data_IF_605331001418
#
_entry.id   IF_605331001418
#
_cell.length_a   1.000
_cell.length_b   1.000
_cell.length_c   1.000
_cell.angle_alpha   90.00
_cell.angle_beta   90.00
_cell.angle_gamma   90.00
#
_symmetry.space_group_name_H-M   'P 1'
#
loop_
_entity.id
_entity.type
_entity.pdbx_description
1 polymer ?
#
# COMPACT_ATOMS: atom_id res chain seq x y z
N UNK A 1 -4.24 -3.82 16.58
CA UNK A 1 -5.35 -3.41 16.48
C UNK A 1 -6.20 -3.82 16.40
N UNK A 2 -7.46 -3.31 16.66
CA UNK A 2 -8.66 -4.38 15.75
C UNK A 2 -8.99 -2.97 14.39
N UNK A 3 -8.37 -2.08 15.00
CA UNK A 3 -8.68 -0.95 13.04
C UNK A 3 -7.35 -0.53 13.07
N UNK A 4 -7.04 0.42 12.01
CA UNK A 4 -5.36 1.26 11.88
C UNK A 4 -5.88 2.65 10.73
N UNK A 5 -5.62 3.60 11.28
CA UNK A 5 -5.25 4.12 10.03
C UNK A 5 -3.66 4.75 10.33
N UNK A 6 -2.74 4.94 8.43
CA UNK A 6 -1.48 5.16 8.50
C UNK A 6 -1.70 6.15 7.44
N UNK A 7 -1.05 6.97 7.38
CA UNK A 7 -0.83 7.99 6.24
C UNK A 7 1.02 8.24 5.93
N UNK A 8 1.01 7.56 4.47
CA UNK A 8 2.43 7.54 3.95
C UNK A 8 2.75 8.59 3.11
N UNK A 9 3.66 9.95 3.41
CA UNK A 9 4.02 10.71 2.58
C UNK A 9 5.37 10.36 1.50
N UNK A 10 4.72 9.95 0.06
CA UNK A 10 5.97 9.53 -1.04
C UNK A 10 6.64 11.50 -1.91
N UNK A 11 7.50 10.97 -1.90
CA UNK A 11 8.20 12.13 -2.30
C UNK A 11 8.00 12.14 -3.72
N UNK A 12 8.19 13.29 -4.51
CA UNK A 12 7.95 13.37 -5.91
C UNK A 12 9.03 12.43 -6.58
N UNK A 13 8.79 11.95 -7.61
CA UNK A 13 9.52 10.45 -8.74
C UNK A 13 9.45 11.13 -10.05
N UNK A 14 9.84 10.31 -11.00
CA UNK A 14 9.76 10.66 -12.80
C UNK A 14 8.83 10.40 -13.20
N UNK A 15 7.63 9.01 -12.30
CA UNK A 15 6.98 8.76 -13.12
C UNK A 15 5.66 9.61 -12.14
N UNK A 16 5.63 9.99 -11.23
CA UNK A 16 4.80 11.39 -10.37
C UNK A 16 5.47 12.77 -9.76
N UNK A 17 5.63 13.80 -10.30
CA UNK A 17 6.11 15.24 -10.15
C UNK A 17 5.78 15.61 -9.40
N UNK A 18 4.89 15.01 -8.74
CA UNK A 18 4.35 16.13 -7.26
C UNK A 18 4.70 14.89 -6.01
N UNK A 19 4.57 15.29 -4.94
CA UNK A 19 4.47 14.34 -3.41
C UNK A 19 3.03 13.93 -3.69
N UNK A 20 2.90 12.20 -2.84
CA UNK A 20 1.67 11.59 -3.17
C UNK A 20 1.36 11.54 -1.60
N UNK A 21 0.46 11.55 -1.02
CA UNK A 21 -0.02 11.61 0.03
C UNK A 21 -1.02 9.92 0.05
N UNK A 22 -0.37 8.79 0.66
CA UNK A 22 -1.44 7.62 0.38
C UNK A 22 -1.93 7.39 1.92
N UNK A 23 -2.83 7.10 2.00
CA UNK A 23 -3.78 7.15 3.45
C UNK A 23 -4.30 5.59 2.96
N UNK A 24 -3.45 4.65 4.62
CA UNK A 24 -3.94 3.10 4.73
C UNK A 24 -4.89 2.93 5.47
N UNK A 25 -5.94 2.60 5.59
CA UNK A 25 -7.47 2.66 6.57
C UNK A 25 -7.80 1.11 6.36
N UNK A 26 -7.52 0.66 7.63
CA UNK A 26 -8.19 -0.80 8.08
C UNK A 26 -9.39 -1.35 9.22
N UNK A 27 -9.65 -2.16 8.94
CA UNK A 27 -10.51 -2.64 10.77
C UNK A 27 -12.26 -2.16 10.31
N UNK A 28 -12.40 -1.66 9.35
CA UNK A 28 -13.50 -1.23 8.79
C UNK A 28 -13.36 0.44 8.84
N UNK A 29 -12.65 1.08 9.20
CA UNK A 29 -12.44 2.49 8.87
C UNK A 29 -12.44 2.78 7.07
N UNK A 30 -13.29 3.72 7.26
CA UNK A 30 -13.68 4.29 5.56
C UNK A 30 -13.06 5.91 5.55
N UNK A 31 -12.37 6.20 4.20
CA UNK A 31 -12.55 7.55 3.90
C UNK A 31 -13.84 7.95 4.13
N UNK A 32 -14.11 9.58 4.19
CA UNK A 32 -15.27 10.39 4.19
C UNK A 32 -15.34 10.20 2.48
N UNK A 33 -16.95 10.09 2.37
CA UNK A 33 -17.69 9.94 0.83
C UNK A 33 -17.21 11.18 0.09
N UNK A 34 -16.31 11.44 -0.58
CA UNK A 34 -16.27 12.81 -0.96
C UNK A 34 -17.97 13.35 -2.46
N UNK A 35 -17.97 14.43 -2.23
CA UNK A 35 -18.96 15.54 -2.32
C UNK A 35 -18.62 14.97 -4.31
N UNK A 36 -18.08 14.44 -4.95
CA UNK A 36 -17.83 14.69 -5.95
C UNK A 36 -18.42 13.46 -6.71
N UNK A 37 -18.67 12.11 -5.63
CA UNK A 37 -19.47 10.92 -5.96
C UNK A 37 -20.53 10.67 -5.15
N UNK A 38 -21.79 10.20 -6.15
CA UNK A 38 -23.09 9.84 -5.68
C UNK A 38 -22.97 9.35 -4.40
N UNK A 39 -24.16 9.88 -3.64
CA UNK A 39 -24.16 9.61 -2.71
C UNK A 39 -24.49 7.92 -1.92
N UNK A 40 -25.13 7.12 -3.09
CA UNK A 40 -25.51 5.80 -3.14
C UNK A 40 -24.30 5.04 -3.71
N UNK A 41 -23.51 5.63 -4.59
CA UNK A 41 -22.33 5.27 -5.31
C UNK A 41 -21.24 4.46 -4.54
N UNK A 42 -21.15 3.33 -4.46
CA UNK A 42 -19.88 2.40 -3.75
C UNK A 42 -18.13 3.07 -3.69
N UNK A 43 -17.49 3.06 -2.86
CA UNK A 43 -16.13 4.16 -2.74
C UNK A 43 -14.77 2.69 -3.57
N UNK A 44 -15.31 1.82 -3.57
CA UNK A 44 -14.56 0.76 -4.01
C UNK A 44 -15.21 -0.76 -4.90
N UNK A 45 -15.12 -1.83 -4.31
CA UNK A 45 -15.95 -2.86 -4.60
C UNK A 45 -17.66 -2.24 -4.40
N UNK A 46 -18.27 -3.57 -5.09
CA UNK A 46 -20.16 -3.06 -4.84
C UNK A 46 -20.09 -3.29 -3.44
N UNK A 47 -20.00 -3.64 -2.20
CA UNK A 47 -20.12 -3.57 -0.83
C UNK A 47 -19.49 -2.03 0.16
N UNK A 48 -18.40 -1.20 -1.09
CA UNK A 48 -17.77 -0.84 -0.30
C UNK A 48 -16.72 -1.18 0.74
N UNK A 49 -16.27 -2.91 0.39
CA UNK A 49 -16.13 -3.50 2.05
C UNK A 49 -14.34 -3.11 2.06
N UNK A 50 -13.98 -3.11 0.48
CA UNK A 50 -12.44 -2.98 0.22
C UNK A 50 -12.51 -1.89 -0.95
N UNK A 51 -11.45 -0.88 -0.89
CA UNK A 51 -11.02 -0.45 -2.57
C UNK A 51 -9.53 0.61 -2.58
N UNK A 52 -9.48 0.72 -3.41
CA UNK A 52 -8.64 2.01 -3.84
C UNK A 52 -9.44 3.51 -4.09
N UNK A 53 -9.30 4.55 -3.56
CA UNK A 53 -9.43 5.94 -4.22
C UNK A 53 -8.25 6.47 -4.14
N UNK A 54 -8.18 7.08 -5.47
CA UNK A 54 -7.07 8.08 -6.30
C UNK A 54 -7.94 9.64 -6.09
N UNK A 55 -7.38 10.41 -6.24
CA UNK A 55 -7.86 11.82 -5.93
C UNK A 55 -6.70 13.09 -6.32
N UNK A 56 -7.34 13.34 -7.76
CA UNK A 56 -6.40 14.01 -8.37
C UNK A 56 -7.45 15.20 -8.79
N UNK A 57 -6.25 16.42 -9.66
CA UNK A 57 -7.16 17.66 -9.96
C UNK A 57 -8.63 17.98 -10.47
N UNK A 58 -8.42 16.64 -11.33
CA UNK A 58 -9.52 16.66 -12.50
C UNK A 58 -10.32 15.66 -11.89
N UNK A 59 -10.51 15.12 -11.06
CA UNK A 59 -11.65 13.83 -10.46
C UNK A 59 -11.01 13.13 -10.12
N UNK A 60 -11.69 12.31 -9.70
CA UNK A 60 -11.85 10.78 -8.64
C UNK A 60 -11.58 9.37 -9.00
N UNK A 61 -10.94 8.51 -9.09
CA UNK A 61 -10.94 7.59 -9.48
C UNK A 61 -11.58 6.22 -8.12
N UNK A 62 -12.45 5.44 -8.52
CA UNK A 62 -12.65 4.30 -7.43
C UNK A 62 -12.29 3.26 -8.00
N UNK A 63 -11.86 2.04 -7.60
CA UNK A 63 -11.73 0.64 -7.73
C UNK A 63 -12.04 -0.35 -6.63
N UNK A 64 -12.51 -1.45 -6.72
CA UNK A 64 -12.52 -3.01 -5.38
C UNK A 64 -10.67 -2.69 -5.90
N UNK A 65 -10.09 -3.69 -4.66
CA UNK A 65 -9.09 -4.12 -4.37
C UNK A 65 -7.89 -4.67 -5.21
N UNK A 66 -8.98 -5.20 -6.02
CA UNK A 66 -8.26 -6.34 -7.26
C UNK A 66 -8.35 -5.52 -8.65
N UNK A 67 -8.84 -4.07 -9.02
CA UNK A 67 -9.03 -3.26 -10.10
C UNK A 67 -10.53 -3.68 -10.93
N UNK A 68 -11.41 -4.48 -10.74
CA UNK A 68 -12.20 -5.00 -11.20
C UNK A 68 -13.60 -3.64 -11.04
N UNK A 69 -13.60 -3.07 -10.44
CA UNK A 69 -14.63 -2.10 -10.38
C UNK A 69 -14.21 -0.94 -10.47
N UNK A 70 -13.46 -0.27 -11.99
CA UNK A 70 -12.96 0.59 -11.74
C UNK A 70 -13.93 1.78 -12.72
N UNK A 71 -14.00 3.07 -11.92
CA UNK A 71 -15.63 4.44 -12.16
C UNK A 71 -14.20 5.70 -11.98
N UNK A 72 -14.74 6.39 -12.82
CA UNK A 72 -14.36 8.12 -12.95
C UNK A 72 -15.32 8.69 -12.48
N UNK A 73 -14.66 9.70 -11.70
CA UNK A 73 -15.97 10.53 -11.27
C UNK A 73 -15.64 11.89 -12.06
N UNK A 74 -15.80 12.89 -12.59
CA UNK A 74 -15.72 14.05 -13.02
C UNK A 74 -16.70 15.34 -12.66
N UNK A 75 -16.32 16.61 -12.34
CA UNK A 75 -17.16 17.82 -12.25
C UNK A 75 -18.15 17.69 -13.11
N UNK A 76 -19.48 18.02 -13.20
CA UNK A 76 -20.65 18.24 -13.99
C UNK A 76 -20.19 16.95 -15.54
N UNK A 77 -19.59 15.70 -15.28
CA UNK A 77 -19.72 14.75 -15.96
C UNK A 77 -20.43 13.68 -16.02
N UNK A 78 -20.73 12.95 -16.40
CA UNK A 78 -21.34 11.44 -16.72
C UNK A 78 -20.02 10.71 -15.56
N UNK A 79 -20.85 9.81 -14.60
CA UNK A 79 -19.02 8.72 -14.29
C UNK A 79 -19.36 7.78 -15.34
N UNK A 80 -17.71 7.72 -15.50
CA UNK A 80 -17.38 6.28 -16.49
C UNK A 80 -16.91 5.19 -15.98
N UNK A 81 -17.37 4.07 -15.81
CA UNK A 81 -17.49 2.72 -15.71
C UNK A 81 -16.63 2.32 -16.69
N UNK A 82 -15.04 1.63 -16.00
CA UNK A 82 -14.60 0.93 -17.09
C UNK A 82 -14.62 -0.15 -17.54
N UNK A 83 -14.75 -0.51 -18.53
CA UNK A 83 -14.92 -2.82 -18.65
C UNK A 83 -13.94 -3.37 -18.34
N UNK A 84 -13.08 -4.14 -17.41
CA UNK A 84 -12.56 -4.59 -17.01
C UNK A 84 -12.46 -6.67 -17.60
N UNK A 85 -13.51 -6.54 -18.48
CA UNK A 85 -13.64 -7.87 -18.73
C UNK A 85 -12.81 -8.82 -19.79
N UNK A 86 -12.08 -7.33 -20.40
CA UNK A 86 -10.94 -8.05 -21.20
C UNK A 86 -9.34 -8.01 -20.55
N UNK A 87 -9.55 -8.02 -18.96
CA UNK A 87 -8.47 -8.44 -18.63
C UNK A 87 -7.91 -9.81 -18.48
N UNK A 88 -6.79 -10.04 -18.25
CA UNK A 88 -6.17 -11.80 -18.27
C UNK A 88 -6.61 -12.22 -16.82
N UNK A 89 -7.47 -13.09 -16.66
CA UNK A 89 -8.22 -12.91 -15.43
C UNK A 89 -7.03 -13.86 -14.11
N UNK A 90 -7.00 -12.99 -12.84
CA UNK A 90 -5.82 -13.35 -11.83
C UNK A 90 -5.36 -14.41 -11.28
N UNK A 91 -5.93 -15.37 -11.60
CA UNK A 91 -5.59 -17.16 -10.71
C UNK A 91 -5.00 -18.21 -11.85
N UNK A 92 -5.28 -18.01 -13.05
CA UNK A 92 -4.99 -19.07 -13.46
C UNK A 92 -3.32 -19.16 -13.69
N UNK A 93 -3.27 -18.37 -14.29
CA UNK A 93 -1.69 -17.71 -15.15
C UNK A 93 -0.54 -17.32 -13.81
N UNK A 94 -0.92 -16.92 -12.85
CA UNK A 94 0.41 -16.40 -11.64
C UNK A 94 1.32 -17.73 -11.09
N UNK A 95 1.08 -18.51 -10.97
CA UNK A 95 2.25 -19.62 -10.50
C UNK A 95 2.37 -20.39 -11.63
N UNK A 96 1.83 -20.42 -12.67
CA UNK A 96 2.32 -20.78 -14.46
C UNK A 96 3.13 -20.15 -14.51
N UNK A 97 3.22 -18.74 -14.58
CA UNK A 97 4.43 -18.40 -14.94
C UNK A 97 5.50 -18.22 -13.89
N UNK A 98 5.47 -18.57 -12.71
CA UNK A 98 6.29 -18.45 -11.55
C UNK A 98 7.22 -19.96 -12.57
N UNK A 99 6.51 -21.03 -12.08
CA UNK A 99 7.06 -22.32 -12.61
C UNK A 99 7.93 -21.99 -13.74
N UNK A 100 7.27 -21.64 -15.12
CA UNK A 100 8.23 -21.13 -16.59
C UNK A 100 9.32 -20.21 -16.03
N UNK A 101 8.86 -19.26 -15.29
CA UNK A 101 10.16 -18.42 -15.20
C UNK A 101 11.33 -19.42 -14.61
N UNK A 102 10.86 -20.17 -13.51
CA UNK A 102 11.77 -20.83 -12.89
C UNK A 102 12.88 -21.88 -13.82
N UNK A 103 12.07 -22.58 -14.56
CA UNK A 103 12.40 -23.37 -15.71
C UNK A 103 13.08 -22.63 -16.67
N UNK A 104 13.01 -21.65 -17.10
CA UNK A 104 13.47 -20.91 -18.34
C UNK A 104 14.97 -20.27 -17.19
N UNK A 105 14.92 -20.07 -16.11
CA UNK A 105 15.89 -19.55 -15.53
C UNK A 105 15.92 -18.21 -14.85
N UNK A 106 16.87 -17.41 -14.59
CA UNK A 106 17.44 -16.53 -14.23
C UNK A 106 17.13 -15.20 -15.51
N UNK A 107 16.78 -13.60 -15.07
CA UNK A 107 16.97 -12.64 -16.59
C UNK A 107 16.44 -13.02 -17.85
N UNK A 108 15.89 -14.90 -17.80
CA UNK A 108 14.90 -15.12 -18.96
C UNK A 108 13.29 -13.86 -19.24
N UNK A 109 13.31 -14.28 -20.62
CA UNK A 109 12.06 -13.69 -21.13
C UNK A 109 10.65 -13.86 -19.93
N UNK A 110 10.77 -15.02 -19.56
CA UNK A 110 9.62 -15.37 -18.45
C UNK A 110 9.65 -15.02 -17.17
N UNK A 111 10.86 -15.10 -16.93
CA UNK A 111 11.22 -14.47 -15.43
C UNK A 111 11.35 -12.52 -15.87
N UNK A 112 11.17 -12.25 -16.47
CA UNK A 112 10.92 -10.66 -17.14
C UNK A 112 9.49 -10.51 -16.76
N UNK A 113 8.79 -10.86 -17.49
CA UNK A 113 7.53 -11.35 -17.66
C UNK A 113 6.70 -11.20 -16.41
N UNK A 114 7.50 -11.58 -15.58
CA UNK A 114 6.50 -12.29 -13.95
C UNK A 114 5.44 -10.85 -13.77
N UNK A 115 4.16 -10.82 -13.63
CA UNK A 115 3.14 -9.74 -12.47
C UNK A 115 3.83 -9.18 -11.72
N UNK A 116 4.43 -9.82 -10.77
CA UNK A 116 5.14 -9.65 -9.25
C UNK A 116 6.27 -9.68 -9.11
N UNK A 117 7.15 -9.69 -9.72
CA UNK A 117 8.82 -9.99 -9.65
C UNK A 117 9.69 -9.48 -8.15
N UNK A 118 10.46 -9.58 -7.39
CA UNK A 118 11.04 -9.26 -6.41
C UNK A 118 11.05 -7.81 -6.86
N UNK A 119 11.58 -6.85 -7.89
CA UNK A 119 12.19 -5.70 -7.61
C UNK A 119 10.99 -4.91 -7.57
N UNK A 120 9.77 -4.88 -7.62
CA UNK A 120 8.62 -4.68 -7.82
C UNK A 120 7.70 -4.80 -6.38
N UNK A 121 7.67 -6.46 -5.90
CA UNK A 121 7.10 -6.50 -4.71
C UNK A 121 7.68 -6.52 -3.84
N UNK A 122 9.32 -6.18 -3.55
CA UNK A 122 9.85 -6.09 -2.56
C UNK A 122 9.80 -4.61 -2.06
N UNK A 123 10.24 -3.60 -3.05
CA UNK A 123 9.41 -2.15 -2.28
C UNK A 123 8.35 -1.96 -2.21
N UNK A 124 7.02 -2.51 -3.25
CA UNK A 124 5.87 -2.42 -2.40
C UNK A 124 5.47 -3.04 -1.18
N UNK A 125 6.09 -4.28 -0.85
CA UNK A 125 6.27 -4.75 1.05
C UNK A 125 6.50 -4.00 1.68
N UNK A 126 8.04 -3.12 1.33
CA UNK A 126 8.45 -1.98 2.61
C UNK A 126 7.56 -1.34 2.85
N UNK A 127 7.08 -0.57 2.04
CA UNK A 127 5.94 0.44 2.26
C UNK A 127 4.65 0.02 3.05
N UNK A 128 4.22 -1.15 2.96
CA UNK A 128 3.43 -1.87 4.10
C UNK A 128 3.79 -2.09 5.31
N UNK A 129 5.00 -2.40 5.23
CA UNK A 129 5.87 -3.21 6.59
C UNK A 129 6.36 -1.99 7.31
N UNK A 130 6.60 -0.43 6.66
CA UNK A 130 6.63 0.93 7.08
C UNK A 130 5.46 1.28 7.90
N UNK A 131 3.93 0.77 7.46
CA UNK A 131 2.80 1.03 8.21
C UNK A 131 2.52 0.21 9.02
N UNK A 132 3.43 -0.69 9.93
CA UNK A 132 3.48 -1.52 10.62
C UNK A 132 4.15 -1.02 11.48
N UNK A 133 5.41 -0.72 11.24
CA UNK A 133 6.68 -0.03 12.21
C UNK A 133 5.75 1.47 12.83
N UNK A 134 5.13 1.80 12.50
CA UNK A 134 4.55 3.07 12.56
C UNK A 134 3.67 2.69 13.68
N UNK A 135 2.65 2.12 13.25
CA UNK A 135 1.60 1.33 14.11
C UNK A 135 1.99 0.92 15.49
N UNK A 136 2.87 0.02 15.20
CA UNK A 136 3.88 -0.80 16.76
C UNK A 136 4.67 0.47 17.41
N UNK A 137 5.11 1.30 16.75
CA UNK A 137 5.65 2.26 17.36
C UNK A 137 4.44 3.33 18.33
N UNK A 138 3.68 3.76 17.68
CA UNK A 138 2.56 4.80 18.28
C UNK A 138 2.08 3.62 19.69
N UNK A 139 1.47 2.23 19.41
CA UNK A 139 1.40 1.75 20.38
C UNK A 139 2.62 1.74 21.95
N UNK A 140 3.44 1.63 21.00
CA UNK A 140 4.92 1.59 22.44
C UNK A 140 4.45 2.71 23.55
N UNK A 141 4.54 2.19 24.81
CA UNK A 141 4.23 2.73 26.37
C UNK A 141 5.71 2.40 26.92
N UNK A 142 6.43 3.61 27.57
CA UNK A 142 7.21 3.26 28.09
C UNK A 142 7.13 3.52 29.66
N UNK A 143 7.61 2.77 30.33
CA UNK A 143 7.63 2.74 31.73
C UNK A 143 8.05 3.75 32.01
N UNK A 144 7.40 4.56 33.86
CA UNK A 144 8.13 5.34 34.67
C UNK A 144 7.29 6.93 34.53
N UNK A 145 6.98 7.14 33.10
CA UNK A 145 5.71 8.44 32.95
C UNK A 145 4.52 7.94 32.70
N UNK A 146 3.54 8.81 33.89
CA UNK A 146 2.33 8.44 33.76
C UNK A 146 1.73 9.09 32.04
N UNK A 147 1.10 7.92 31.54
CA UNK A 147 0.87 8.12 29.28
C UNK A 147 1.88 8.35 28.80
N UNK A 148 3.31 7.82 28.90
CA UNK A 148 4.12 8.31 28.00
C UNK A 148 4.37 7.01 26.75
N UNK A 149 4.00 7.94 25.43
CA UNK A 149 3.83 7.22 24.24
C UNK A 149 5.13 7.53 23.54
N UNK A 150 6.13 7.72 23.30
CA UNK A 150 7.24 8.19 22.78
C UNK A 150 7.23 8.44 20.92
N UNK A 151 6.62 7.21 20.79
CA UNK A 151 6.49 6.82 19.27
C UNK A 151 5.47 7.63 18.25
N UNK A 152 4.36 8.18 19.23
CA UNK A 152 3.49 9.02 19.02
C UNK A 152 3.80 10.57 17.94
N UNK A 153 4.11 9.85 16.75
CA UNK A 153 4.82 11.22 16.02
C UNK A 153 5.27 10.64 14.24
N UNK A 154 5.17 11.84 13.85
CA UNK A 154 5.55 11.40 12.33
C UNK A 154 7.27 10.28 12.38
N UNK A 155 7.54 9.46 11.72
CA UNK A 155 8.60 8.51 11.49
C UNK A 155 9.08 9.07 10.37
N UNK A 156 10.53 9.63 10.40
CA UNK A 156 11.12 9.47 8.80
C UNK A 156 12.15 8.46 8.81
N UNK A 157 11.73 7.05 7.46
CA UNK A 157 12.40 6.70 6.56
C UNK A 157 13.48 6.72 5.89
N UNK A 158 14.06 6.40 5.90
CA UNK A 158 15.81 6.13 5.22
C UNK A 158 15.43 5.02 4.76
N UNK A 159 15.23 5.10 3.09
CA UNK A 159 14.61 3.34 2.58
C UNK A 159 16.18 2.89 2.13
N UNK A 160 17.27 3.70 1.74
CA UNK A 160 18.67 3.26 1.49
C UNK A 160 19.00 2.44 2.58
N UNK A 161 19.19 3.09 3.56
CA UNK A 161 19.58 2.86 4.91
C UNK A 161 18.76 1.72 5.53
N UNK A 162 17.57 1.20 5.21
CA UNK A 162 16.51 0.72 5.37
C UNK A 162 16.42 0.68 6.98
N UNK A 163 16.00 2.53 7.25
CA UNK A 163 15.98 2.19 8.69
C UNK A 163 15.11 4.02 9.28
N UNK A 164 14.73 3.82 10.61
CA UNK A 164 14.00 5.20 11.26
C UNK A 164 14.82 6.19 11.58
N UNK A 165 14.94 7.34 10.89
CA UNK A 165 16.07 8.53 11.10
C UNK A 165 16.26 8.93 12.43
N UNK A 166 14.72 9.62 13.11
CA UNK A 166 13.91 10.56 14.05
C UNK A 166 13.98 9.40 15.33
N UNK A 167 13.34 8.67 15.28
CA UNK A 167 13.45 7.87 16.20
C UNK A 167 14.45 6.23 16.77
N UNK A 168 15.16 6.09 17.51
CA UNK A 168 15.81 4.72 17.13
C UNK A 168 15.38 3.51 17.53
N UNK A 169 14.35 3.92 18.62
CA UNK A 169 13.97 2.58 18.73
C UNK A 169 12.79 2.38 18.28
N UNK A 170 12.35 2.73 17.17
CA UNK A 170 11.11 2.21 15.96
C UNK A 170 12.21 1.04 15.12
N UNK A 171 13.64 1.17 15.43
CA UNK A 171 14.27 0.40 14.64
C UNK A 171 14.38 -1.06 15.03
N UNK A 172 14.01 -1.42 16.10
CA UNK A 172 13.50 -2.94 16.47
C UNK A 172 12.06 -3.83 16.11
N UNK A 173 11.57 -3.06 15.10
CA UNK A 173 10.36 -3.26 14.21
C UNK A 173 10.79 -3.58 12.57
N UNK A 174 11.99 -2.89 12.69
CA UNK A 174 12.25 -2.81 11.12
C UNK A 174 13.16 -3.99 10.90
N UNK A 175 13.65 -4.98 11.37
CA UNK A 175 14.57 -5.77 11.72
C UNK A 175 14.37 -6.95 12.78
N UNK A 176 14.86 -8.57 12.96
CA UNK A 176 14.65 -9.04 14.37
C UNK A 176 15.85 -9.65 14.14
N UNK A 177 16.24 -9.80 15.81
CA UNK A 177 17.11 -11.17 16.48
C UNK A 177 17.15 -12.29 15.02
N UNK A 178 18.18 -12.65 14.08
CA UNK A 178 18.24 -13.67 13.46
C UNK A 178 18.81 -15.04 14.07
N UNK A 179 18.56 -16.15 14.15
CA UNK A 179 18.99 -17.01 14.58
C UNK A 179 20.77 -17.11 14.21
N UNK A 180 21.66 -17.53 14.76
CA UNK A 180 22.85 -18.08 14.55
C UNK A 180 23.23 -18.81 13.16
N UNK A 181 23.74 -17.89 12.20
CA UNK A 181 23.41 -18.88 11.08
C UNK A 181 22.59 -18.39 9.92
N UNK A 182 21.79 -17.71 10.29
CA UNK A 182 20.73 -17.29 9.19
C UNK A 182 20.24 -15.76 9.56
N UNK A 183 21.87 -14.80 9.28
CA UNK A 183 21.61 -13.19 9.73
C UNK A 183 21.77 -13.12 7.89
N UNK A 184 21.27 -12.27 7.74
CA UNK A 184 20.87 -11.74 6.11
C UNK A 184 21.55 -10.43 6.23
#
# INVERSE_FOLDING_TARGET
>A
PPSSSVTLDFAATDKNKIPLKMRWLDGGIRPPHPDLIPANDSLGDESSSNGVMMIGSKGIITTGVYGFTPKLYRKDQETVVFDTSNQPGNEFGHQTKWVQACKAGFNSSEHKALTSSFDYSGPMTETVLMGNIAIRSYMEKKSGLSNSYPGRKKLLWDGDAMKITNYDDANKFVTRDYRKGWEI
#
